data_IF_919455891600
#
_entry.id   IF_919455891600
#
_cell.length_a   1.000
_cell.length_b   1.000
_cell.length_c   1.000
_cell.angle_alpha   90.00
_cell.angle_beta   90.00
_cell.angle_gamma   90.00
#
_symmetry.space_group_name_H-M   'P 1'
#
loop_
_entity.id
_entity.type
_entity.pdbx_description
1 polymer ?
#
# COMPACT_ATOMS: atom_id res chain seq x y z
N UNK A 1 4.16 18.51 9.76
CA UNK A 1 4.12 17.60 8.22
C UNK A 1 5.32 16.41 8.29
N UNK A 2 5.69 15.50 8.79
CA UNK A 2 7.20 15.07 8.37
C UNK A 2 6.83 13.79 7.46
N UNK A 3 7.64 13.89 6.21
CA UNK A 3 7.09 13.28 5.19
C UNK A 3 8.16 11.92 5.38
N UNK A 4 7.47 10.84 4.67
CA UNK A 4 8.28 9.12 5.00
C UNK A 4 8.46 9.25 3.88
N UNK A 5 9.45 8.15 3.14
CA UNK A 5 9.74 7.98 2.32
C UNK A 5 10.94 6.95 1.89
N UNK A 6 10.87 6.04 0.82
CA UNK A 6 11.84 4.91 0.88
C UNK A 6 13.35 5.20 1.10
N UNK A 7 13.48 6.29 0.86
CA UNK A 7 14.85 7.30 1.22
C UNK A 7 14.96 7.88 2.57
N UNK A 8 13.99 8.12 3.25
CA UNK A 8 14.22 8.82 4.24
C UNK A 8 14.70 7.93 5.21
N UNK A 9 16.08 8.67 6.27
CA UNK A 9 16.95 7.83 7.25
C UNK A 9 16.06 7.25 8.10
N UNK A 10 17.16 5.87 8.93
CA UNK A 10 16.60 6.09 10.62
C UNK A 10 17.26 6.62 11.10
N UNK A 11 17.98 7.41 10.79
CA UNK A 11 18.72 8.70 11.87
C UNK A 11 17.29 9.99 11.67
N UNK A 12 16.66 10.08 10.68
CA UNK A 12 16.10 11.28 10.17
C UNK A 12 14.29 10.97 11.21
N UNK A 13 14.48 9.58 11.10
CA UNK A 13 13.13 9.15 11.36
C UNK A 13 12.83 9.53 12.95
N UNK A 14 14.23 8.84 13.94
CA UNK A 14 14.40 8.40 15.10
C UNK A 14 14.62 9.89 15.21
N UNK A 15 14.94 11.03 14.88
CA UNK A 15 15.40 12.31 15.37
C UNK A 15 13.82 13.08 15.77
N UNK A 16 12.96 12.54 14.76
CA UNK A 16 11.52 13.70 14.63
C UNK A 16 10.26 12.95 15.24
N UNK A 17 10.71 11.21 15.80
CA UNK A 17 10.29 10.03 16.66
C UNK A 17 11.18 9.36 17.31
N UNK A 18 11.98 9.85 18.34
CA UNK A 18 12.46 9.13 19.44
C UNK A 18 12.05 8.14 20.39
N UNK A 19 11.23 7.70 20.46
CA UNK A 19 10.18 6.61 20.70
C UNK A 19 10.47 5.41 19.92
N UNK A 20 10.60 5.63 18.17
CA UNK A 20 10.71 4.73 17.77
C UNK A 20 12.70 3.64 17.32
N UNK A 21 13.08 4.07 18.66
CA UNK A 21 14.07 3.41 18.97
C UNK A 21 13.49 2.13 19.85
N UNK A 22 12.77 2.23 20.65
CA UNK A 22 12.00 1.17 21.10
C UNK A 22 11.04 0.33 20.75
N UNK A 23 10.16 1.00 19.90
CA UNK A 23 9.16 0.68 19.12
C UNK A 23 9.45 -0.25 18.08
N UNK A 24 10.34 -0.06 17.22
CA UNK A 24 11.09 -0.68 15.94
C UNK A 24 11.13 -1.82 15.98
N UNK A 25 12.66 -2.12 17.52
CA UNK A 25 12.87 -3.29 17.66
C UNK A 25 11.78 -4.52 18.12
N UNK A 26 10.90 -3.51 18.92
CA UNK A 26 9.73 -4.49 19.85
C UNK A 26 8.97 -5.26 18.90
N UNK A 27 8.46 -4.59 17.82
CA UNK A 27 7.78 -5.14 16.80
C UNK A 27 8.77 -6.12 15.60
N UNK A 28 10.00 -5.70 15.02
CA UNK A 28 11.08 -6.26 14.19
C UNK A 28 11.73 -6.70 15.14
N UNK A 29 12.26 -8.36 15.90
CA UNK A 29 13.62 -7.81 16.18
C UNK A 29 14.92 -7.64 15.40
N UNK A 30 14.76 -7.93 14.02
CA UNK A 30 16.06 -7.74 13.33
C UNK A 30 16.95 -6.74 13.32
N UNK A 31 15.47 -5.66 13.59
CA UNK A 31 16.43 -4.06 14.14
C UNK A 31 16.52 -4.04 15.34
N UNK A 32 16.80 -4.93 16.09
CA UNK A 32 17.62 -4.78 17.97
C UNK A 32 18.54 -4.07 17.58
N UNK A 33 19.73 -4.20 16.54
CA UNK A 33 20.74 -2.94 17.00
C UNK A 33 20.45 -1.48 17.18
N UNK A 34 19.11 -1.00 16.25
CA UNK A 34 18.82 0.21 17.05
C UNK A 34 18.69 0.57 18.30
N UNK A 35 17.92 -0.50 19.29
CA UNK A 35 18.52 0.14 21.07
C UNK A 35 20.37 0.83 21.13
N UNK A 36 20.95 -0.46 20.41
CA UNK A 36 22.20 0.36 20.89
C UNK A 36 22.96 1.34 20.21
N UNK A 37 23.27 2.67 21.19
CA UNK A 37 23.43 3.69 20.48
C UNK A 37 24.93 3.76 19.33
N UNK A 38 25.92 3.09 19.94
CA UNK A 38 27.04 2.89 18.84
C UNK A 38 26.75 2.24 17.32
N UNK A 39 25.72 1.30 17.39
CA UNK A 39 25.43 0.45 16.19
C UNK A 39 24.62 1.67 15.27
N UNK A 40 23.59 2.58 15.84
CA UNK A 40 22.53 3.84 15.92
C UNK A 40 23.53 4.73 14.70
N UNK A 41 24.40 5.04 15.90
CA UNK A 41 25.01 6.12 15.56
C UNK A 41 26.30 5.68 13.91
N UNK A 42 26.27 4.97 14.01
CA UNK A 42 27.09 4.02 12.75
C UNK A 42 26.53 3.97 11.32
N UNK A 43 25.29 3.12 11.66
CA UNK A 43 24.53 2.80 10.80
C UNK A 43 23.28 3.81 10.51
N UNK A 44 22.33 4.25 11.39
CA UNK A 44 21.04 4.81 11.12
C UNK A 44 21.41 6.12 9.86
N UNK A 45 22.28 6.90 10.23
CA UNK A 45 22.62 7.65 8.83
C UNK A 45 22.27 7.94 7.71
N UNK A 46 22.78 5.86 7.16
CA UNK A 46 22.62 5.09 6.06
C UNK A 46 21.88 4.47 5.90
N UNK A 47 21.27 4.26 6.49
CA UNK A 47 20.18 3.25 7.02
C UNK A 47 18.97 3.64 6.17
N UNK A 48 18.31 3.32 5.34
CA UNK A 48 16.94 4.02 4.69
C UNK A 48 16.01 3.38 4.66
N UNK A 49 14.71 3.62 4.95
CA UNK A 49 13.32 3.03 5.24
C UNK A 49 13.05 1.62 4.23
N UNK A 50 14.18 1.66 3.00
CA UNK A 50 14.04 0.38 2.23
C UNK A 50 15.13 -0.39 2.96
N UNK A 51 16.19 -0.22 2.88
CA UNK A 51 17.01 -0.83 3.36
C UNK A 51 16.34 -1.84 5.04
N UNK A 52 15.97 -1.08 5.82
CA UNK A 52 15.46 -1.38 7.07
C UNK A 52 14.50 -2.48 6.98
N UNK A 53 13.52 -1.69 5.80
CA UNK A 53 12.40 -2.85 5.74
C UNK A 53 12.77 -4.05 5.01
N UNK A 54 14.58 -4.59 3.85
CA UNK A 54 14.73 -5.34 3.17
C UNK A 54 15.51 -6.30 5.09
N UNK A 55 16.06 -5.76 6.08
CA UNK A 55 16.52 -6.16 6.64
C UNK A 55 15.13 -6.77 7.77
N UNK A 56 14.18 -6.33 8.21
CA UNK A 56 12.75 -6.59 8.60
C UNK A 56 11.75 -7.47 8.11
N UNK A 57 12.47 -8.29 6.34
CA UNK A 57 11.96 -9.08 5.84
C UNK A 57 10.83 -8.74 5.25
N UNK A 58 10.79 -7.47 5.53
CA UNK A 58 9.01 -7.25 4.97
C UNK A 58 8.93 -6.09 3.70
N UNK A 59 7.61 -5.95 2.72
CA UNK A 59 8.17 -5.01 1.92
C UNK A 59 8.15 -3.55 2.25
N UNK A 60 8.76 -2.82 1.64
CA UNK A 60 9.06 -1.56 2.35
C UNK A 60 7.88 -0.55 2.79
N UNK A 61 6.58 -1.00 1.82
CA UNK A 61 5.75 0.31 1.84
C UNK A 61 4.66 -0.53 2.74
N UNK A 62 4.61 -2.01 3.56
CA UNK A 62 4.36 -2.11 4.41
C UNK A 62 4.76 -1.94 6.07
N UNK A 63 5.95 -1.83 5.64
CA UNK A 63 7.04 -1.08 7.09
C UNK A 63 6.81 0.17 7.04
N UNK A 64 6.77 1.36 6.13
CA UNK A 64 6.21 2.56 6.12
C UNK A 64 5.35 2.97 6.36
N UNK A 65 4.17 1.84 6.35
CA UNK A 65 2.36 1.42 6.67
C UNK A 65 2.33 1.59 8.22
N UNK A 66 3.40 0.83 8.83
CA UNK A 66 3.63 0.09 10.10
C UNK A 66 3.91 0.97 10.87
N UNK A 67 5.43 1.64 10.53
CA UNK A 67 6.13 3.26 11.13
C UNK A 67 4.70 3.69 11.11
N UNK A 68 3.96 4.89 10.35
CA UNK A 68 3.16 5.27 9.93
C UNK A 68 1.97 5.68 11.77
N UNK A 69 1.25 4.20 11.61
CA UNK A 69 0.78 3.97 12.12
C UNK A 69 0.79 3.86 14.04
N UNK A 70 2.58 2.96 14.17
CA UNK A 70 3.14 3.51 15.45
C UNK A 70 2.98 4.78 16.01
N UNK A 71 3.77 6.02 15.01
CA UNK A 71 3.43 7.19 15.14
C UNK A 71 2.45 7.57 15.39
N UNK A 72 1.07 7.32 14.58
CA UNK A 72 -0.53 7.78 14.98
C UNK A 72 -0.51 7.02 16.85
N UNK A 73 0.03 5.77 16.79
CA UNK A 73 -0.56 5.39 18.10
C UNK A 73 0.25 6.22 19.26
N UNK A 74 1.60 7.16 19.36
CA UNK A 74 2.03 7.25 20.20
C UNK A 74 1.60 8.91 20.39
N UNK A 75 0.91 9.56 19.53
CA UNK A 75 0.16 10.84 19.48
C UNK A 75 0.95 11.99 18.69
N UNK A 76 2.09 11.50 18.29
CA UNK A 76 2.80 11.90 16.86
C UNK A 76 1.78 12.55 15.70
N UNK A 77 2.57 13.54 15.46
CA UNK A 77 2.10 14.31 14.19
C UNK A 77 2.12 13.77 13.25
N UNK A 78 0.69 13.48 12.68
CA UNK A 78 0.88 12.85 11.35
C UNK A 78 2.39 12.82 10.78
N UNK A 79 2.09 11.41 9.65
CA UNK A 79 3.05 11.21 8.62
C UNK A 79 2.88 11.10 7.41
N UNK A 80 3.17 12.22 6.43
CA UNK A 80 2.84 11.81 5.24
C UNK A 80 3.78 10.71 4.69
N UNK A 81 2.82 9.52 4.28
CA UNK A 81 3.88 8.61 3.68
C UNK A 81 3.86 8.91 2.31
N UNK A 82 5.13 8.48 1.65
CA UNK A 82 4.54 9.15 -0.03
C UNK A 82 4.52 8.08 -0.53
N UNK A 83 3.55 7.51 -0.73
CA UNK A 83 2.88 6.36 -1.50
C UNK A 83 3.33 6.31 -3.23
N UNK A 84 4.10 4.97 -3.19
CA UNK A 84 3.63 4.65 -4.80
C UNK A 84 2.62 4.19 -4.50
N UNK A 85 1.59 4.28 -5.23
CA UNK A 85 0.11 3.98 -5.15
C UNK A 85 0.22 2.33 -4.26
N UNK A 86 -0.32 2.57 -2.60
CA UNK A 86 -0.08 1.77 -1.80
C UNK A 86 -0.48 0.24 -2.82
N UNK A 87 -0.25 -0.82 -2.33
CA UNK A 87 -0.66 -2.44 -2.40
C UNK A 87 -2.16 -2.14 -1.96
N UNK A 88 -3.25 -2.60 -2.73
CA UNK A 88 -4.13 -2.61 -1.79
C UNK A 88 -4.75 -3.39 -1.02
N UNK A 89 -5.46 -2.74 0.42
CA UNK A 89 -6.26 -3.93 1.10
C UNK A 89 -6.97 -4.97 -0.18
N UNK A 90 -6.56 -6.16 -0.68
CA UNK A 90 -7.69 -6.96 -1.30
C UNK A 90 -8.80 -7.83 -0.61
N UNK A 91 -8.86 -7.81 0.43
CA UNK A 91 -9.98 -8.06 0.90
C UNK A 91 -11.25 -7.09 0.89
N UNK A 92 -10.76 -5.66 1.19
CA UNK A 92 -11.79 -4.75 1.63
C UNK A 92 -12.06 -4.45 -0.25
N UNK A 93 -11.41 -4.46 -1.38
CA UNK A 93 -11.16 -3.88 -2.59
C UNK A 93 -12.34 -5.09 -3.16
N UNK A 94 -11.94 -6.06 -3.02
CA UNK A 94 -12.57 -7.50 -3.11
C UNK A 94 -14.24 -6.94 -2.87
N UNK A 95 -14.63 -6.45 -1.35
CA UNK A 95 -15.59 -6.03 -0.98
C UNK A 95 -16.49 -5.03 -2.02
N UNK A 96 -16.21 -3.73 -1.93
CA UNK A 96 -16.04 -3.03 -2.51
C UNK A 96 -16.14 -2.98 -4.02
N UNK A 97 -15.52 -4.05 -4.28
CA UNK A 97 -16.22 -4.72 -6.23
C UNK A 97 -17.72 -5.29 -5.69
N UNK A 98 -17.75 -6.00 -5.10
CA UNK A 98 -18.80 -6.81 -4.89
C UNK A 98 -20.08 -6.03 -4.70
N UNK A 99 -19.55 -5.15 -4.05
CA UNK A 99 -21.06 -4.03 -3.67
C UNK A 99 -21.46 -2.91 -4.95
N UNK A 100 -20.34 -2.56 -5.86
CA UNK A 100 -20.71 -2.20 -7.11
C UNK A 100 -21.15 -3.06 -8.13
N UNK A 101 -20.79 -4.59 -8.02
CA UNK A 101 -21.59 -5.16 -9.28
C UNK A 101 -23.25 -5.73 -8.62
N UNK A 102 -23.25 -5.66 -7.38
CA UNK A 102 -24.59 -5.68 -7.32
C UNK A 102 -25.14 -4.62 -7.34
N UNK A 103 -24.92 -3.55 -6.91
CA UNK A 103 -25.85 -2.33 -7.21
C UNK A 103 -26.12 -2.11 -9.04
N UNK A 104 -25.39 -2.70 -9.58
CA UNK A 104 -25.38 -2.97 -10.95
C UNK A 104 -26.47 -3.49 -11.34
N UNK A 105 -26.65 -4.85 -11.10
CA UNK A 105 -27.63 -6.11 -10.89
C UNK A 105 -28.57 -5.63 -10.64
N UNK A 106 -29.01 -4.50 -9.51
CA UNK A 106 -30.04 -3.78 -9.17
C UNK A 106 -30.75 -2.80 -9.58
N UNK A 107 -30.00 -2.55 -11.02
CA UNK A 107 -30.30 -1.45 -11.63
C UNK A 107 -29.79 -0.10 -11.55
N UNK A 108 -28.66 0.09 -10.87
CA UNK A 108 -28.06 1.27 -10.62
C UNK A 108 -27.14 1.68 -11.81
N UNK A 109 -26.70 2.70 -11.88
CA UNK A 109 -26.09 3.50 -12.67
C UNK A 109 -24.42 3.07 -13.35
N UNK A 110 -24.37 2.24 -14.50
CA UNK A 110 -22.76 1.89 -15.11
C UNK A 110 -21.87 3.35 -15.12
N UNK A 111 -22.27 4.39 -14.96
CA UNK A 111 -21.34 5.47 -15.06
C UNK A 111 -21.21 5.56 -13.76
N UNK A 112 -21.76 5.75 -12.92
CA UNK A 112 -21.29 5.78 -11.00
C UNK A 112 -20.66 4.25 -10.87
N UNK A 113 -20.88 2.85 -11.14
CA UNK A 113 -20.22 2.12 -10.57
C UNK A 113 -18.55 2.33 -11.32
N UNK A 114 -18.68 2.57 -12.22
CA UNK A 114 -17.20 2.92 -13.43
C UNK A 114 -16.18 3.60 -12.43
N UNK A 115 -16.86 4.92 -12.20
CA UNK A 115 -16.32 5.90 -10.92
C UNK A 115 -15.86 4.95 -9.69
N UNK A 116 -17.05 4.36 -8.99
CA UNK A 116 -15.99 3.96 -7.86
C UNK A 116 -15.34 2.77 -7.92
N UNK A 117 -15.06 1.87 -8.86
CA UNK A 117 -14.44 1.28 -9.44
C UNK A 117 -13.11 1.37 -9.64
N UNK A 118 -13.12 2.84 -10.37
CA UNK A 118 -11.63 3.01 -10.82
C UNK A 118 -11.36 3.80 -9.35
N UNK A 119 -11.42 4.25 -8.33
CA UNK A 119 -11.94 4.95 -7.45
C UNK A 119 -11.45 3.52 -6.18
N UNK A 120 -11.41 2.05 -6.97
CA UNK A 120 -11.33 1.46 -5.48
C UNK A 120 -9.93 0.22 -6.45
N UNK A 121 -9.82 0.48 -7.69
CA UNK A 121 -8.71 -0.29 -8.43
C UNK A 121 -7.83 0.50 -8.91
N UNK A 122 -7.54 2.08 -8.65
CA UNK A 122 -7.02 2.69 -9.13
C UNK A 122 -5.30 3.07 -8.58
N UNK A 123 -4.62 1.84 -7.75
CA UNK A 123 -3.81 1.98 -7.44
C UNK A 123 -3.25 0.46 -7.63
N UNK A 124 -4.22 -0.95 -8.16
CA UNK A 124 -4.00 -2.37 -8.13
C UNK A 124 -2.96 -1.91 -9.57
N UNK A 125 -2.01 -2.86 -9.40
CA UNK A 125 -1.28 -3.50 -10.80
C UNK A 125 -2.08 -4.61 -11.43
N UNK A 126 -1.71 -4.02 -12.65
CA UNK A 126 -2.49 -5.84 -13.86
C UNK A 126 -2.64 -6.60 -13.92
N UNK A 127 -1.77 -7.34 -12.76
CA UNK A 127 -2.10 -8.41 -12.17
C UNK A 127 -2.53 -8.62 -11.24
N UNK A 128 -2.79 -7.68 -10.41
CA UNK A 128 -4.16 -8.00 -8.95
C UNK A 128 -5.10 -7.70 -9.83
N UNK A 129 -5.51 -6.79 -10.79
CA UNK A 129 -6.73 -6.86 -11.80
C UNK A 129 -7.14 -7.98 -12.03
N UNK A 130 -6.41 -8.61 -12.46
CA UNK A 130 -6.47 -9.92 -13.36
C UNK A 130 -6.86 -11.19 -11.78
N UNK A 131 -6.09 -11.13 -10.95
CA UNK A 131 -6.55 -12.06 -9.40
C UNK A 131 -8.16 -12.24 -9.59
N UNK A 132 -8.14 -10.28 -9.24
CA UNK A 132 -9.53 -9.97 -8.58
C UNK A 132 -11.16 -10.08 -9.41
N UNK A 133 -10.67 -10.51 -11.04
CA UNK A 133 -11.47 -10.94 -11.79
C UNK A 133 -11.72 -12.12 -11.69
N UNK A 134 -10.72 -13.06 -11.52
CA UNK A 134 -10.80 -14.69 -11.21
C UNK A 134 -11.33 -14.50 -10.16
N UNK A 135 -11.36 -13.86 -8.83
CA UNK A 135 -11.69 -14.41 -7.73
C UNK A 135 -13.70 -13.94 -7.97
N UNK A 136 -14.04 -13.28 -8.65
CA UNK A 136 -15.16 -12.47 -8.98
C UNK A 136 -16.13 -13.53 -10.07
N UNK A 137 -15.23 -14.53 -10.74
CA UNK A 137 -15.89 -15.09 -11.77
C UNK A 137 -15.91 -16.80 -10.92
N UNK A 138 -14.86 -17.04 -9.76
CA UNK A 138 -15.32 -17.82 -9.52
C UNK A 138 -16.26 -18.29 -8.19
N UNK A 139 -16.94 -16.89 -7.66
CA UNK A 139 -18.20 -16.30 -6.90
C UNK A 139 -19.15 -16.10 -7.99
N UNK A 140 -19.41 -16.56 -9.30
CA UNK A 140 -20.39 -16.97 -9.83
C UNK A 140 -20.67 -15.49 -10.48
N UNK A 141 -19.96 -14.29 -10.46
CA UNK A 141 -20.28 -12.93 -11.32
C UNK A 141 -19.90 -13.42 -13.03
N UNK A 142 -20.95 -13.02 -14.28
CA UNK A 142 -20.58 -13.43 -15.55
C UNK A 142 -19.42 -13.07 -15.84
N UNK A 143 -18.43 -13.14 -16.86
CA UNK A 143 -17.52 -12.36 -17.18
C UNK A 143 -17.78 -11.28 -18.48
N UNK A 144 -19.05 -11.13 -18.51
CA UNK A 144 -19.34 -10.09 -19.87
C UNK A 144 -19.46 -8.91 -18.72
N UNK A 145 -20.42 -9.07 -17.70
CA UNK A 145 -20.79 -8.52 -16.65
C UNK A 145 -19.11 -7.09 -16.18
N UNK A 146 -18.26 -8.04 -15.66
CA UNK A 146 -16.68 -7.70 -15.17
C UNK A 146 -16.24 -7.33 -16.09
N UNK A 147 -15.92 -7.43 -17.60
CA UNK A 147 -16.35 -6.63 -19.17
C UNK A 147 -16.71 -5.36 -18.81
N UNK A 148 -18.13 -5.18 -18.77
CA UNK A 148 -18.69 -3.86 -19.09
C UNK A 148 -18.19 -3.00 -18.33
N UNK A 149 -18.02 -3.67 -16.56
CA UNK A 149 -17.64 -2.14 -15.56
C UNK A 149 -16.03 -2.29 -16.17
N UNK A 150 -14.87 -2.84 -16.56
CA UNK A 150 -14.09 -2.94 -17.34
C UNK A 150 -13.49 -2.32 -18.94
N UNK A 151 -14.60 -1.67 -18.65
CA UNK A 151 -14.09 -0.59 -20.60
C UNK A 151 -12.84 -0.23 -20.72
N UNK A 152 -11.75 -0.67 -20.46
CA UNK A 152 -10.41 -0.08 -19.61
C UNK A 152 -9.30 -1.21 -19.63
N UNK A 153 -9.85 -2.02 -20.84
CA UNK A 153 -8.49 -3.19 -21.03
C UNK A 153 -7.40 -2.36 -21.69
N UNK A 154 -7.69 -1.18 -22.39
CA UNK A 154 -6.85 -0.67 -23.80
C UNK A 154 -6.74 1.04 -23.62
N UNK A 155 -6.12 1.85 -22.08
CA UNK A 155 -5.36 2.22 -22.09
C UNK A 155 -4.36 2.46 -21.23
N UNK A 156 -4.21 1.61 -20.95
CA UNK A 156 -2.45 1.61 -20.39
C UNK A 156 -1.70 0.82 -20.54
N UNK A 157 -2.55 -0.34 -21.45
CA UNK A 157 -1.64 -1.25 -22.11
C UNK A 157 -0.40 -0.48 -23.44
N UNK A 158 -1.31 0.51 -23.86
CA UNK A 158 -0.31 1.18 -25.26
C UNK A 158 0.69 2.05 -24.92
N UNK A 159 0.83 2.19 -23.63
CA UNK A 159 2.21 3.14 -23.13
C UNK A 159 3.14 2.32 -22.92
N UNK A 160 3.21 0.89 -22.89
CA UNK A 160 4.66 0.23 -22.43
C UNK A 160 5.27 -0.92 -23.87
N UNK A 161 4.35 -0.69 -24.94
CA UNK A 161 4.75 -1.61 -26.29
C UNK A 161 5.35 -1.00 -27.26
N UNK A 162 5.14 0.90 -27.41
CA UNK A 162 5.02 1.59 -28.28
C UNK A 162 6.08 2.40 -27.55
N UNK A 163 7.43 1.72 -28.11
CA UNK A 163 8.77 2.92 -28.27
C UNK A 163 9.87 2.03 -27.39
#
# INVERSE_FOLDING_TARGET
>A
MFRLTPRTTVAELIQAYPFLIEELPARYPRLAPLRNPAARAAMAPIATMERASGVAGVPVQDFMAAVAEIVRRHGGEPVEVEHPAAPPDRRGQVIRLKEIIRRLHEGGSVEEARREFQETVGSASPQEIAEMEQELIREGVPVQEIQRLCDLHVQVVRLGLDR
#
